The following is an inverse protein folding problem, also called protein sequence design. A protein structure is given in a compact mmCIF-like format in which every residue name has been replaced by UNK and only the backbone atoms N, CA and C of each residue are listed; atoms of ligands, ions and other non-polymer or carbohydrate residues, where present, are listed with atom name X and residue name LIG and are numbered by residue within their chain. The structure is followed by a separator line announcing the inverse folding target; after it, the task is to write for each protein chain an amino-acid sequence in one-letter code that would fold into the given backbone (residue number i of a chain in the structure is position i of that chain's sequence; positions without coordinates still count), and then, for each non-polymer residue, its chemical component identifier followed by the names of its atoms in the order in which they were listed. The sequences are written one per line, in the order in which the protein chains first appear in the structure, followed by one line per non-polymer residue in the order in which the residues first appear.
data_IF_875709565964
#
_entry.id   IF_875709565964
#
_cell.length_a   1.000
_cell.length_b   1.000
_cell.length_c   1.000
_cell.angle_alpha   90.00
_cell.angle_beta   90.00
_cell.angle_gamma   90.00
#
_symmetry.space_group_name_H-M   'P 1'
#
loop_
_entity.id
_entity.type
_entity.pdbx_description
1 polymer ?
#
# COMPACT_ATOMS: atom_id res chain seq x y z
N UNK A 1 44.34 -30.80 31.51
CA UNK A 1 43.52 -29.98 31.86
C UNK A 1 42.89 -29.63 30.31
N UNK A 2 41.25 -30.50 30.20
CA UNK A 2 40.47 -30.15 29.17
C UNK A 2 39.51 -29.01 30.19
N UNK A 3 38.88 -28.04 29.04
CA UNK A 3 37.83 -27.05 29.28
C UNK A 3 38.33 -25.77 28.72
N UNK A 4 37.74 -25.68 27.62
CA UNK A 4 37.05 -23.93 27.18
C UNK A 4 36.85 -23.71 25.50
N UNK A 5 36.08 -24.39 25.27
CA UNK A 5 35.24 -24.61 23.86
C UNK A 5 33.90 -24.83 24.35
N UNK A 6 33.34 -23.58 24.66
CA UNK A 6 31.93 -23.43 25.15
C UNK A 6 31.58 -22.02 25.67
N UNK A 7 31.67 -20.72 24.48
CA UNK A 7 30.51 -19.78 24.48
C UNK A 7 30.90 -18.47 23.90
N UNK A 8 30.62 -19.07 22.72
CA UNK A 8 30.29 -17.58 21.75
C UNK A 8 29.23 -17.47 20.31
N UNK A 9 28.30 -18.38 20.77
CA UNK A 9 27.57 -18.32 19.85
C UNK A 9 25.88 -17.86 20.29
N UNK A 10 26.32 -16.48 21.36
CA UNK A 10 24.79 -16.04 21.96
C UNK A 10 24.52 -14.97 21.66
N UNK A 11 25.19 -14.37 20.96
CA UNK A 11 24.85 -12.64 20.42
C UNK A 11 24.21 -12.85 18.71
N UNK A 12 24.08 -14.05 18.35
CA UNK A 12 23.52 -13.75 16.80
C UNK A 12 21.89 -14.09 16.74
N UNK A 13 20.94 -14.03 17.98
CA UNK A 13 19.85 -14.62 18.38
C UNK A 13 19.24 -13.36 18.54
N UNK A 14 19.36 -12.32 19.13
CA UNK A 14 18.83 -11.16 19.60
C UNK A 14 18.76 -10.01 18.73
N UNK A 15 18.00 -10.68 17.45
CA UNK A 15 17.39 -9.24 16.47
C UNK A 15 16.77 -10.23 15.48
N UNK A 16 15.95 -10.81 15.39
CA UNK A 16 14.82 -11.48 14.61
C UNK A 16 13.85 -10.47 15.73
N UNK A 17 14.42 -9.03 15.20
CA UNK A 17 12.82 -8.20 15.51
C UNK A 17 11.82 -8.95 14.75
N UNK A 18 10.39 -8.63 15.57
CA UNK A 18 9.13 -9.32 14.96
C UNK A 18 8.67 -8.95 13.33
N UNK A 19 9.36 -9.94 12.64
CA UNK A 19 8.82 -9.86 11.75
C UNK A 19 7.44 -10.82 11.24
N UNK A 20 7.05 -9.19 11.50
CA UNK A 20 5.12 -9.82 11.29
C UNK A 20 5.30 -10.08 10.48
N UNK A 21 5.10 -11.91 10.26
CA UNK A 21 4.57 -12.26 9.00
C UNK A 21 3.30 -11.61 8.57
N UNK A 22 3.81 -10.85 6.82
CA UNK A 22 2.50 -10.75 6.00
C UNK A 22 1.25 -11.70 6.00
N UNK A 23 0.50 -11.43 6.56
CA UNK A 23 -0.74 -12.32 6.46
C UNK A 23 -2.00 -11.58 5.37
N UNK A 24 -1.68 -12.48 3.99
CA UNK A 24 -3.14 -12.46 3.32
C UNK A 24 -2.97 -11.19 2.54
N UNK A 25 -2.13 -10.66 1.94
CA UNK A 25 -1.44 -10.11 0.87
C UNK A 25 -0.94 -10.74 -0.40
N UNK A 26 -1.98 -10.14 -2.09
CA UNK A 26 -1.56 -10.89 -2.85
C UNK A 26 -1.08 -9.94 -4.20
N UNK A 27 0.19 -10.51 -4.59
CA UNK A 27 0.80 -9.11 -4.84
C UNK A 27 1.41 -10.00 -6.71
N UNK A 28 0.96 -9.05 -7.60
CA UNK A 28 0.81 -9.84 -9.01
C UNK A 28 1.52 -8.67 -10.22
N UNK A 29 2.73 -8.53 -10.23
CA UNK A 29 3.55 -7.57 -11.43
C UNK A 29 4.39 -6.86 -10.95
N UNK A 30 5.45 -6.44 -12.00
CA UNK A 30 6.64 -5.79 -10.92
C UNK A 30 6.64 -5.18 -10.24
N UNK A 31 7.41 -4.52 -9.06
CA UNK A 31 7.41 -3.53 -8.30
C UNK A 31 5.87 -3.97 -7.35
N UNK A 32 4.89 -4.62 -7.95
CA UNK A 32 3.89 -4.32 -6.71
C UNK A 32 3.65 -4.96 -5.37
N UNK A 33 3.34 -3.93 -4.73
CA UNK A 33 3.56 -3.98 -2.66
C UNK A 33 4.51 -4.30 -2.23
N UNK A 34 5.78 -4.15 -3.07
CA UNK A 34 7.30 -4.56 -2.81
C UNK A 34 7.59 -4.39 -1.63
N UNK A 35 7.22 -2.55 -1.10
CA UNK A 35 7.80 -2.05 -0.23
C UNK A 35 6.77 -2.60 1.57
N UNK A 36 6.26 -3.36 1.33
CA UNK A 36 5.00 -3.88 2.38
C UNK A 36 6.27 -3.89 3.65
N UNK A 37 6.01 -3.79 5.16
CA UNK A 37 6.55 -4.03 5.92
C UNK A 37 5.62 -4.72 7.16
N UNK A 38 4.72 -4.07 7.47
CA UNK A 38 3.59 -4.38 8.40
C UNK A 38 2.16 -4.19 8.29
N UNK A 39 2.04 -3.97 6.59
CA UNK A 39 0.80 -4.44 6.33
C UNK A 39 -0.28 -5.72 6.24
N UNK A 40 -1.22 -5.83 6.20
CA UNK A 40 -1.99 -7.34 6.25
C UNK A 40 -3.24 -6.81 5.14
N UNK A 41 -3.44 -8.49 4.68
CA UNK A 41 -5.06 -8.05 3.71
C UNK A 41 -5.05 -7.19 2.69
N UNK A 42 -3.88 -6.76 1.50
CA UNK A 42 -3.89 -6.27 0.52
C UNK A 42 -4.26 -6.87 -0.64
N UNK A 43 -4.28 -6.05 -1.74
CA UNK A 43 -4.33 -7.10 -2.98
C UNK A 43 -4.01 -5.89 -4.27
N UNK A 44 -2.91 -6.23 -4.66
CA UNK A 44 -1.67 -5.58 -5.28
C UNK A 44 -1.97 -6.18 -6.85
N UNK A 45 -2.49 -5.47 -7.76
CA UNK A 45 -2.59 -6.35 -8.95
C UNK A 45 -2.24 -5.86 -10.21
N UNK A 46 -1.00 -5.69 -11.34
CA UNK A 46 -0.76 -4.38 -11.86
C UNK A 46 1.04 -4.06 -11.77
N UNK A 47 1.41 -3.48 -12.65
CA UNK A 47 2.94 -2.96 -12.46
C UNK A 47 2.85 -1.59 -11.70
N UNK A 48 4.02 -1.91 -10.61
CA UNK A 48 3.47 -0.70 -9.85
C UNK A 48 2.65 -0.21 -8.57
N UNK A 49 1.19 -1.36 -8.89
CA UNK A 49 0.36 -1.10 -7.84
C UNK A 49 0.73 -0.82 -6.44
N UNK A 50 0.54 -0.23 -5.89
CA UNK A 50 0.58 -0.23 -4.11
C UNK A 50 2.31 0.03 -4.13
N UNK A 51 3.08 0.25 -5.07
CA UNK A 51 4.64 0.16 -4.87
C UNK A 51 5.34 0.89 -3.44
N UNK A 52 4.86 2.06 -2.89
CA UNK A 52 5.15 2.61 -1.72
C UNK A 52 4.62 2.26 -0.26
N UNK A 53 3.39 1.10 -0.55
CA UNK A 53 2.93 0.96 0.42
C UNK A 53 3.67 0.16 1.77
N UNK A 54 3.63 0.76 3.20
CA UNK A 54 4.74 0.19 3.84
C UNK A 54 3.82 -0.61 5.05
N UNK A 55 2.71 0.07 5.36
CA UNK A 55 2.08 -0.32 6.90
C UNK A 55 0.95 -0.07 6.64
N UNK A 56 -0.01 0.16 5.27
CA UNK A 56 -1.26 0.02 5.36
C UNK A 56 -1.81 -1.04 4.92
N UNK A 57 -3.08 -1.38 5.58
CA UNK A 57 -4.02 -2.82 5.74
C UNK A 57 -5.35 -2.51 4.74
N UNK A 58 -5.93 -3.46 4.32
CA UNK A 58 -7.12 -3.67 3.85
C UNK A 58 -7.33 -2.86 2.96
N UNK A 59 -6.30 -2.75 1.76
CA UNK A 59 -6.06 -2.63 0.05
C UNK A 59 -6.21 -2.60 -0.58
N UNK A 60 -7.05 -2.41 -1.97
CA UNK A 60 -6.75 -3.25 -3.06
C UNK A 60 -6.63 -1.76 -4.33
N UNK A 61 -5.61 -2.51 -4.92
CA UNK A 61 -4.66 -1.50 -5.68
C UNK A 61 -4.65 -2.66 -6.86
N UNK A 62 -5.52 -2.45 -8.20
CA UNK A 62 -5.33 -3.01 -9.16
C UNK A 62 -5.73 -1.96 -10.76
N UNK A 63 -4.57 -2.43 -11.33
CA UNK A 63 -3.67 -1.50 -12.55
C UNK A 63 -2.56 -0.88 -12.66
N UNK A 64 -1.76 -0.47 -13.75
CA UNK A 64 -0.56 0.03 -14.07
C UNK A 64 -0.59 1.28 -13.03
N UNK A 65 0.25 1.60 -12.16
CA UNK A 65 0.48 2.29 -10.94
C UNK A 65 -0.68 2.89 -9.90
N UNK A 66 -1.90 1.93 -9.57
CA UNK A 66 -2.97 2.05 -8.97
C UNK A 66 -2.59 2.02 -7.42
N UNK A 67 -2.67 3.53 -6.73
CA UNK A 67 -2.35 3.82 -5.60
C UNK A 67 -0.83 3.92 -5.12
N UNK A 68 -0.11 3.76 -6.24
CA UNK A 68 1.52 4.18 -6.16
C UNK A 68 2.06 4.58 -5.02
N UNK A 69 1.58 5.58 -4.46
CA UNK A 69 2.28 6.64 -3.78
C UNK A 69 1.93 6.18 -2.41
N UNK A 70 0.72 5.28 -2.37
CA UNK A 70 0.12 5.24 -0.60
C UNK A 70 1.39 4.50 -0.29
N UNK A 71 1.55 5.02 1.10
CA UNK A 71 3.03 4.80 2.02
C UNK A 71 2.10 3.60 3.63
N UNK A 72 0.68 4.60 3.89
CA UNK A 72 0.21 3.81 5.12
C UNK A 72 -1.42 4.01 5.38
N UNK A 73 -1.76 4.88 4.28
CA UNK A 73 -3.35 4.72 4.29
C UNK A 73 -4.01 3.29 3.98
N UNK A 74 -5.06 2.84 4.46
CA UNK A 74 -5.45 1.65 4.71
C UNK A 74 -7.30 1.88 4.27
N UNK A 75 -7.79 0.72 3.64
CA UNK A 75 -9.46 0.35 3.41
C UNK A 75 -8.88 1.45 2.04
N UNK A 76 -8.58 1.53 1.10
CA UNK A 76 -8.38 2.24 0.18
C UNK A 76 -8.83 1.28 -1.20
N UNK A 77 -10.03 1.51 -2.12
CA UNK A 77 -10.27 0.37 -3.22
C UNK A 77 -9.74 1.13 -4.05
N UNK A 78 -8.76 1.07 -4.98
CA UNK A 78 -8.39 1.67 -6.12
C UNK A 78 -8.37 0.34 -7.62
N UNK A 79 -9.36 1.11 -8.43
CA UNK A 79 -8.91 0.73 -9.43
C UNK A 79 -8.68 1.14 -10.55
N UNK A 80 -7.61 1.60 -11.50
CA UNK A 80 -7.78 1.97 -13.27
C UNK A 80 -5.77 2.12 -12.97
N UNK A 81 -6.13 2.28 -14.73
CA UNK A 81 -4.48 3.08 -14.87
C UNK A 81 -3.79 4.64 -14.01
N UNK A 82 -3.54 4.40 -12.81
CA UNK A 82 -2.74 5.50 -12.00
C UNK A 82 -4.10 6.27 -11.10
N UNK A 83 -5.17 5.19 -11.10
CA UNK A 83 -6.27 5.74 -10.07
C UNK A 83 -5.20 6.17 -8.16
N UNK A 84 -5.88 6.63 -7.87
CA UNK A 84 -5.18 7.03 -6.80
C UNK A 84 -3.60 7.18 -6.34
N UNK A 85 -3.08 7.45 -7.62
CA UNK A 85 -1.48 7.87 -7.59
C UNK A 85 -1.04 8.37 -6.35
N UNK A 86 -1.14 9.68 -6.62
CA UNK A 86 -0.49 10.40 -5.26
C UNK A 86 -1.04 10.65 -4.02
N UNK A 87 -2.28 9.27 -3.72
CA UNK A 87 -2.61 9.13 -2.50
C UNK A 87 -1.58 8.55 -1.60
N UNK A 88 -1.17 9.70 -0.47
CA UNK A 88 0.23 8.74 0.59
C UNK A 88 -0.70 8.09 2.17
N UNK A 89 -1.61 8.92 2.61
CA UNK A 89 -1.90 8.25 3.90
C UNK A 89 -3.24 8.35 4.21
N UNK A 90 -4.22 8.85 2.72
CA UNK A 90 -6.14 8.78 2.59
C UNK A 90 -5.77 7.68 3.05
N UNK A 91 -7.52 7.58 3.88
CA UNK A 91 -7.94 5.84 4.34
C UNK A 91 -9.54 6.45 3.75
N UNK A 92 -9.87 4.89 3.47
CA UNK A 92 -11.20 5.46 2.81
C UNK A 92 -11.74 5.26 1.76
N UNK A 93 -10.98 5.28 0.91
CA UNK A 93 -10.95 6.23 -0.02
C UNK A 93 -11.48 5.24 -1.51
N UNK A 94 -12.65 5.57 -2.31
CA UNK A 94 -12.89 4.56 -3.61
C UNK A 94 -12.55 5.70 -4.72
N UNK A 95 -11.17 4.93 -5.53
CA UNK A 95 -10.68 5.65 -6.90
C UNK A 95 -11.38 4.84 -8.31
N UNK A 96 -12.10 4.55 -8.78
CA UNK A 96 -12.37 4.04 -9.51
C UNK A 96 -12.53 4.47 -11.21
N UNK A 97 -11.47 4.30 -12.08
CA UNK A 97 -11.47 4.75 -13.46
C UNK A 97 -9.86 4.73 -14.01
N UNK A 98 -9.57 5.43 -14.78
CA UNK A 98 -8.13 5.84 -15.43
C UNK A 98 -8.02 7.17 -14.69
N UNK A 99 -6.89 7.67 -13.86
CA UNK A 99 -6.64 8.69 -13.37
C UNK A 99 -7.62 9.02 -12.42
N UNK A 100 -8.48 7.80 -11.55
CA UNK A 100 -9.55 8.67 -10.68
C UNK A 100 -9.05 9.18 -9.65
N UNK A 101 -9.22 10.28 -9.05
CA UNK A 101 -8.05 10.93 -7.43
C UNK A 101 -6.72 10.52 -8.04
N UNK A 102 -6.13 10.94 -9.12
CA UNK A 102 -4.82 11.03 -9.32
C UNK A 102 -4.26 11.73 -8.29
N UNK A 103 -4.72 13.07 -8.07
CA UNK A 103 -3.86 14.08 -7.05
C UNK A 103 -4.38 13.81 -6.01
N UNK A 104 -4.95 13.06 -5.51
CA UNK A 104 -5.73 13.07 -3.99
C UNK A 104 -5.02 12.47 -3.01
N UNK A 105 -5.34 13.06 -1.84
CA UNK A 105 -4.65 13.14 -0.74
C UNK A 105 -4.86 12.57 0.70
N UNK A 106 -6.33 13.30 0.38
CA UNK A 106 -7.68 12.75 1.53
C UNK A 106 -7.91 11.59 1.55
N UNK A 107 -9.30 11.71 2.95
CA UNK A 107 -9.76 10.85 3.48
C UNK A 107 -11.06 10.82 2.54
N UNK A 108 -12.17 9.74 2.79
CA UNK A 108 -13.61 9.18 2.68
C UNK A 108 -13.79 10.08 1.41
N UNK A 109 -13.36 9.78 0.36
CA UNK A 109 -13.58 10.23 -1.29
C UNK A 109 -13.73 9.00 -2.07
N UNK A 110 -15.32 9.14 -2.75
CA UNK A 110 -15.37 7.98 -3.51
C UNK A 110 -15.67 9.08 -4.88
N UNK A 111 -14.52 8.58 -5.67
CA UNK A 111 -14.39 9.00 -7.03
C UNK A 111 -14.33 7.83 -8.56
N UNK A 112 -15.56 7.77 -8.87
CA UNK A 112 -15.78 7.05 -10.20
C UNK A 112 -15.84 7.15 -11.40
N UNK A 113 -15.35 7.30 -12.25
CA UNK A 113 -15.46 7.85 -13.73
C UNK A 113 -13.68 7.98 -14.10
N UNK A 114 -13.28 8.36 -15.32
CA UNK A 114 -12.06 8.73 -16.02
C UNK A 114 -12.01 10.14 -15.57
N UNK A 115 -10.76 10.39 -14.70
CA UNK A 115 -10.39 11.41 -14.21
C UNK A 115 -11.04 12.39 -13.59
N UNK A 116 -12.35 11.31 -12.55
CA UNK A 116 -13.07 11.88 -11.77
C UNK A 116 -12.11 12.45 -10.27
N UNK A 117 -12.03 13.45 -10.31
CA UNK A 117 -11.63 13.79 -9.07
C UNK A 117 -9.99 14.24 -9.06
N UNK A 118 -9.49 14.47 -10.74
CA UNK A 118 -8.20 14.27 -11.10
C UNK A 118 -7.26 15.38 -10.11
N UNK A 119 -8.01 16.44 -10.05
CA UNK A 119 -7.11 17.59 -9.38
C UNK A 119 -7.49 18.18 -7.87
N UNK A 120 -8.33 17.05 -7.29
CA UNK A 120 -8.52 17.18 -5.54
C UNK A 120 -7.26 16.99 -4.81
N UNK A 121 -6.35 18.05 -4.47
CA UNK A 121 -5.82 17.95 -4.01
C UNK A 121 -5.83 17.29 -2.26
N UNK A 122 -6.93 18.33 -1.54
CA UNK A 122 -6.70 17.84 -0.80
C UNK A 122 -8.54 17.68 0.09
N UNK A 123 -9.10 17.48 0.82
CA UNK A 123 -10.41 17.27 0.90
C UNK A 123 -11.06 16.11 1.50
N UNK A 124 -11.92 15.70 2.61
CA UNK A 124 -12.32 14.46 2.53
C UNK A 124 -14.16 14.58 2.36
N UNK A 125 -14.35 13.32 2.36
CA UNK A 125 -16.64 13.46 1.96
C UNK A 125 -16.49 13.87 0.18
N UNK A 126 -15.98 13.72 0.07
CA UNK A 126 -16.22 14.20 -1.58
C UNK A 126 -16.86 13.12 -2.69
N UNK A 127 -17.42 13.34 -3.64
CA UNK A 127 -18.59 12.22 -4.46
C UNK A 127 -18.40 12.72 -5.43
N UNK A 128 -17.70 11.97 -6.57
CA UNK A 128 -17.40 12.38 -8.10
C UNK A 128 -17.94 11.10 -9.14
N UNK A 129 -18.87 11.52 -9.47
CA UNK A 129 -18.93 10.44 -10.60
C UNK A 129 -19.07 10.48 -12.14
#
# INVERSE_FOLDING_TARGET
MRKKRLLLILPAMLAIGLVHAQTGNTQLGDGAGVNITSGDYDTFIGDSAGYSVTSGSYNTHVGFGAGYSNTSGSDNSTLGYRAGFSNTTGTDNVYIGKFAGYAATGTDNTFVGSEAGYRVTTGADNTFI
#
